data_IF_918746211520
#
_entry.id   IF_918746211520
#
_cell.length_a   1.000
_cell.length_b   1.000
_cell.length_c   1.000
_cell.angle_alpha   90.00
_cell.angle_beta   90.00
_cell.angle_gamma   90.00
#
_symmetry.space_group_name_H-M   'P 1'
#
loop_
_entity.id
_entity.type
_entity.pdbx_description
1 polymer ?
#
# COMPACT_ATOMS: atom_id res chain seq x y z
N UNK A 1 42.48 -12.26 -51.00
CA UNK A 1 42.35 -11.64 -49.80
C UNK A 1 41.26 -10.15 -50.05
N UNK A 2 40.31 -10.58 -49.47
CA UNK A 2 38.97 -8.90 -49.14
C UNK A 2 37.95 -9.58 -48.06
N UNK A 3 38.27 -9.54 -46.73
CA UNK A 3 37.15 -10.04 -46.03
C UNK A 3 36.00 -9.22 -46.59
N UNK A 4 34.47 -9.57 -46.17
CA UNK A 4 33.80 -8.51 -46.08
C UNK A 4 32.44 -9.23 -45.04
N UNK A 5 32.80 -8.54 -43.94
CA UNK A 5 32.27 -8.89 -42.60
C UNK A 5 30.91 -7.94 -42.63
N UNK A 6 29.65 -9.33 -42.92
CA UNK A 6 28.44 -8.15 -42.84
C UNK A 6 27.91 -8.73 -41.15
N UNK A 7 28.54 -7.46 -40.07
CA UNK A 7 27.97 -7.93 -38.54
C UNK A 7 26.73 -8.42 -38.82
N UNK A 8 26.40 -9.59 -37.63
CA UNK A 8 25.16 -9.82 -37.27
C UNK A 8 24.79 -8.78 -36.25
N UNK A 9 23.54 -8.34 -36.49
CA UNK A 9 22.67 -7.38 -35.77
C UNK A 9 22.04 -8.56 -34.39
N UNK A 10 22.57 -9.02 -33.79
CA UNK A 10 23.05 -9.56 -32.23
C UNK A 10 21.96 -8.53 -31.65
N UNK A 11 20.12 -8.56 -31.55
CA UNK A 11 19.96 -8.07 -30.81
C UNK A 11 20.60 -8.47 -29.19
N UNK A 12 20.47 -7.82 -28.74
CA UNK A 12 21.16 -7.55 -27.07
C UNK A 12 20.50 -8.36 -25.91
N UNK A 13 18.86 -7.87 -26.25
CA UNK A 13 17.88 -8.68 -25.78
C UNK A 13 17.28 -9.60 -26.39
N UNK A 14 17.64 -10.66 -26.30
CA UNK A 14 16.96 -12.35 -27.04
C UNK A 14 15.61 -12.44 -26.07
N UNK A 15 14.66 -11.61 -26.56
CA UNK A 15 13.26 -11.39 -25.57
C UNK A 15 11.86 -12.91 -26.02
N UNK A 16 12.77 -13.60 -26.54
CA UNK A 16 11.76 -14.54 -28.00
C UNK A 16 11.53 -15.80 -26.82
N UNK A 17 11.93 -16.03 -25.62
CA UNK A 17 11.86 -17.15 -24.65
C UNK A 17 11.69 -16.72 -23.08
N UNK A 18 11.16 -15.46 -23.31
CA UNK A 18 10.27 -15.24 -22.09
C UNK A 18 8.90 -14.86 -21.75
N UNK A 19 8.57 -16.15 -21.21
CA UNK A 19 6.97 -15.89 -20.88
C UNK A 19 6.38 -14.85 -20.62
N UNK A 20 5.74 -14.11 -21.88
CA UNK A 20 4.82 -12.74 -21.56
C UNK A 20 4.22 -12.77 -20.43
N UNK A 21 3.60 -13.82 -19.73
CA UNK A 21 2.68 -13.76 -18.77
C UNK A 21 4.11 -13.45 -17.12
N UNK A 22 5.16 -14.02 -17.51
CA UNK A 22 5.76 -13.68 -16.37
C UNK A 22 6.87 -12.34 -16.58
N UNK A 23 7.12 -11.68 -17.93
CA UNK A 23 7.27 -10.74 -18.25
C UNK A 23 6.52 -9.52 -17.82
N UNK A 24 5.07 -9.53 -18.31
CA UNK A 24 4.16 -7.99 -18.08
C UNK A 24 3.39 -8.48 -16.39
N UNK A 25 3.58 -9.32 -15.69
CA UNK A 25 3.14 -9.30 -14.13
C UNK A 25 4.36 -9.65 -13.55
N UNK A 26 5.81 -10.26 -13.58
CA UNK A 26 6.48 -10.23 -12.46
C UNK A 26 7.52 -9.28 -12.85
N UNK A 27 8.20 -9.14 -14.36
CA UNK A 27 9.61 -8.06 -14.42
C UNK A 27 8.83 -7.23 -14.48
N UNK A 28 7.84 -6.35 -15.68
CA UNK A 28 8.00 -5.06 -15.90
C UNK A 28 7.42 -4.45 -14.36
N UNK A 29 6.33 -4.60 -13.87
CA UNK A 29 5.88 -4.32 -12.70
C UNK A 29 7.45 -3.45 -11.64
N UNK A 30 8.22 -4.64 -11.56
CA UNK A 30 9.38 -4.98 -10.74
C UNK A 30 10.09 -3.33 -11.10
N UNK A 31 10.72 -3.29 -12.56
CA UNK A 31 11.12 -2.76 -12.93
C UNK A 31 10.57 -0.92 -13.15
N UNK A 32 9.38 -1.03 -13.01
CA UNK A 32 8.43 0.28 -12.99
C UNK A 32 8.71 0.90 -11.50
N UNK A 33 8.68 -0.20 -10.59
CA UNK A 33 8.04 0.14 -9.40
C UNK A 33 9.99 0.92 -8.77
N UNK A 34 11.32 0.06 -9.54
CA UNK A 34 12.33 0.67 -9.16
C UNK A 34 12.45 1.97 -9.98
N UNK A 35 12.06 2.13 -11.21
CA UNK A 35 12.07 3.33 -11.44
C UNK A 35 11.43 4.26 -10.60
N UNK A 36 10.51 4.19 -10.18
CA UNK A 36 9.12 5.41 -9.35
C UNK A 36 10.14 5.26 -8.11
N UNK A 37 10.66 4.29 -7.60
CA UNK A 37 11.47 4.38 -6.23
C UNK A 37 12.47 5.20 -6.03
N UNK A 38 13.51 5.70 -7.65
CA UNK A 38 14.15 6.66 -7.72
C UNK A 38 13.75 7.43 -8.05
N UNK A 39 12.74 7.82 -8.86
CA UNK A 39 11.45 9.37 -9.22
C UNK A 39 11.40 9.89 -8.13
N UNK A 40 10.52 9.21 -7.13
CA UNK A 40 10.42 9.78 -5.47
C UNK A 40 11.23 9.71 -4.51
N UNK A 41 12.68 9.62 -5.19
CA UNK A 41 13.73 9.18 -4.08
C UNK A 41 13.25 8.49 -2.66
N UNK A 42 12.68 7.37 -2.83
CA UNK A 42 12.12 6.72 -1.19
C UNK A 42 13.01 6.05 -1.02
N UNK A 43 12.70 6.86 0.81
CA UNK A 43 13.82 6.38 1.65
C UNK A 43 13.00 5.39 2.54
N UNK A 44 13.76 4.13 2.72
CA UNK A 44 12.72 3.16 3.62
C UNK A 44 13.28 3.06 4.61
N UNK A 45 12.70 2.51 5.86
CA UNK A 45 13.55 2.37 7.05
C UNK A 45 11.92 1.28 7.99
N UNK A 46 12.78 0.29 8.36
CA UNK A 46 12.04 -0.50 9.66
C UNK A 46 12.05 -1.52 8.92
N UNK A 47 12.16 -2.09 7.73
CA UNK A 47 12.24 -3.34 7.18
C UNK A 47 12.29 -4.41 7.82
N UNK A 48 13.06 -4.56 8.74
CA UNK A 48 13.77 -5.36 9.53
C UNK A 48 12.58 -5.87 10.42
N UNK A 49 11.73 -4.89 11.05
CA UNK A 49 10.06 -5.45 11.56
C UNK A 49 9.51 -6.21 10.97
N UNK A 50 9.54 -6.65 9.62
CA UNK A 50 8.74 -7.15 8.07
C UNK A 50 9.34 -8.91 8.62
N UNK A 51 7.94 -9.47 9.25
CA UNK A 51 8.08 -11.14 9.59
C UNK A 51 8.63 -11.68 8.15
N UNK A 52 9.84 -12.40 7.70
CA UNK A 52 10.34 -13.34 7.06
C UNK A 52 9.30 -14.89 6.47
N UNK A 53 8.63 -15.19 7.63
CA UNK A 53 7.72 -16.12 7.48
C UNK A 53 6.62 -15.59 8.30
N UNK A 54 4.92 -16.33 8.62
CA UNK A 54 4.25 -16.30 9.72
C UNK A 54 2.92 -15.06 8.55
N UNK A 55 2.08 -14.96 9.42
CA UNK A 55 1.10 -13.92 9.10
C UNK A 55 1.40 -12.63 9.61
N UNK A 56 0.90 -11.46 9.20
CA UNK A 56 1.17 -10.22 9.43
C UNK A 56 -0.44 -9.04 8.98
N UNK A 57 -0.46 -8.10 9.36
CA UNK A 57 -1.45 -7.12 9.31
C UNK A 57 -0.74 -5.74 9.32
N UNK A 58 -0.32 -5.62 7.76
CA UNK A 58 0.44 -3.70 7.74
C UNK A 58 -0.51 -3.42 7.49
N UNK A 59 -0.38 -2.22 8.29
CA UNK A 59 -1.90 -1.23 8.79
C UNK A 59 -1.27 -0.16 7.73
N UNK A 60 -0.93 0.50 6.86
CA UNK A 60 -0.34 1.89 6.06
C UNK A 60 -1.37 3.09 6.41
N UNK A 61 -0.97 4.28 6.65
CA UNK A 61 -1.90 5.56 6.20
C UNK A 61 -2.29 5.35 4.59
N UNK A 62 -3.15 6.30 4.23
CA UNK A 62 -3.66 6.07 2.98
C UNK A 62 -3.31 7.88 2.13
N UNK A 63 -2.27 7.66 0.64
CA UNK A 63 -2.36 8.47 0.57
C UNK A 63 -2.56 8.71 -1.46
N UNK A 64 -3.04 10.20 -1.68
CA UNK A 64 -2.22 9.98 -3.20
C UNK A 64 -3.57 9.94 -4.54
N UNK A 65 -4.73 9.13 -4.16
CA UNK A 65 -5.98 8.77 -4.22
C UNK A 65 -5.33 7.70 -5.30
N UNK A 66 -5.03 7.28 -6.46
CA UNK A 66 -4.14 6.58 -7.22
C UNK A 66 -4.16 4.98 -6.02
N UNK A 67 -4.06 4.89 -5.36
CA UNK A 67 -3.47 3.56 -4.75
C UNK A 67 -1.78 3.26 -4.83
N UNK A 68 -1.18 4.16 -5.41
CA UNK A 68 0.46 4.14 -5.69
C UNK A 68 0.96 4.01 -4.25
N UNK A 69 0.57 4.15 -3.91
CA UNK A 69 1.38 3.96 -2.17
C UNK A 69 1.26 2.31 -1.76
N UNK A 70 -0.04 1.94 -1.83
CA UNK A 70 0.01 0.56 -2.09
C UNK A 70 0.64 -0.51 -2.58
N UNK A 71 0.83 -0.17 -3.80
CA UNK A 71 2.02 -0.63 -5.26
C UNK A 71 3.53 -0.66 -4.41
N UNK A 72 3.47 0.70 -3.76
CA UNK A 72 5.22 0.67 -3.41
C UNK A 72 5.52 0.45 -2.46
N UNK A 73 4.21 0.05 -1.35
CA UNK A 73 4.53 -0.87 -0.17
C UNK A 73 4.62 -2.22 -0.24
N UNK A 74 3.73 -2.68 -1.01
CA UNK A 74 4.22 -4.10 -1.75
C UNK A 74 5.16 -4.95 -2.42
N UNK A 75 5.87 -3.63 -3.01
CA UNK A 75 7.31 -3.64 -3.59
C UNK A 75 8.15 -3.58 -2.87
N UNK A 76 8.25 -2.76 -1.50
CA UNK A 76 9.30 -2.77 -0.56
C UNK A 76 9.41 -4.11 0.41
N UNK A 77 8.37 -4.59 0.86
CA UNK A 77 7.95 -5.77 1.40
C UNK A 77 8.34 -6.78 0.55
N UNK A 78 7.99 -6.86 -0.43
CA UNK A 78 8.58 -7.75 -1.52
C UNK A 78 9.77 -8.03 -1.77
N UNK A 79 10.77 -7.26 -1.28
CA UNK A 79 12.16 -6.13 -1.48
C UNK A 79 12.97 -7.05 -0.38
N UNK A 80 12.24 -6.94 1.22
CA UNK A 80 12.94 -6.98 1.83
C UNK A 80 12.92 -8.51 2.66
N UNK A 81 11.44 -9.13 2.18
CA UNK A 81 11.23 -10.37 2.58
C UNK A 81 11.19 -11.48 1.55
N UNK A 82 11.16 -11.28 0.32
CA UNK A 82 10.86 -11.98 -0.73
C UNK A 82 9.35 -12.61 -0.81
N UNK A 83 8.60 -11.99 -0.10
CA UNK A 83 7.24 -12.24 -0.07
C UNK A 83 6.51 -11.66 -0.91
N UNK A 84 5.21 -12.06 -2.00
CA UNK A 84 4.04 -11.14 -2.11
C UNK A 84 2.82 -11.18 -1.43
N UNK A 85 2.83 -9.83 -0.71
CA UNK A 85 1.69 -9.48 0.12
C UNK A 85 0.21 -9.66 -0.39
N UNK A 86 -0.58 -9.60 0.18
CA UNK A 86 -2.09 -9.37 -0.31
C UNK A 86 -2.44 -8.05 0.06
N UNK A 87 -3.03 -7.56 -0.72
CA UNK A 87 -3.88 -6.34 -0.43
C UNK A 87 -4.68 -6.24 -0.72
N UNK A 88 -5.83 -5.88 0.44
CA UNK A 88 -6.96 -5.23 0.33
C UNK A 88 -7.58 -3.77 -0.15
N UNK A 89 -8.38 -4.14 -1.63
CA UNK A 89 -8.78 -2.62 -2.29
C UNK A 89 -10.05 -2.84 -2.64
N UNK A 90 -10.18 -1.72 -2.52
CA UNK A 90 -11.52 -1.15 -3.12
C UNK A 90 -12.49 -2.07 -4.30
N UNK A 91 -13.90 -2.38 -3.99
CA UNK A 91 -14.34 -3.89 -5.03
C UNK A 91 -14.33 -2.97 -6.71
N UNK A 92 -13.73 -1.69 -6.72
CA UNK A 92 -14.06 -1.24 -7.72
C UNK A 92 -13.01 -1.68 -9.43
N UNK A 93 -11.99 -1.72 -8.15
CA UNK A 93 -10.67 -3.22 -9.30
C UNK A 93 -11.56 -4.19 -9.46
N UNK A 94 -12.42 -4.79 -9.23
CA UNK A 94 -12.72 -6.41 -9.81
C UNK A 94 -14.22 -6.52 -10.43
N UNK A 95 -14.77 -5.03 -10.39
CA UNK A 95 -16.04 -4.82 -11.46
C UNK A 95 -15.77 -5.42 -12.78
N UNK A 96 -14.63 -5.55 -13.46
CA UNK A 96 -14.53 -5.59 -15.05
C UNK A 96 -13.60 -6.79 -15.14
N UNK A 97 -13.56 -7.89 -16.00
CA UNK A 97 -12.42 -9.04 -16.13
C UNK A 97 -11.26 -8.07 -16.40
N UNK A 98 -11.06 -7.05 -17.18
CA UNK A 98 -9.96 -6.60 -17.60
C UNK A 98 -9.69 -5.54 -16.52
N UNK A 99 -9.92 -5.44 -15.06
CA UNK A 99 -9.26 -4.98 -14.60
C UNK A 99 -8.70 -6.06 -13.25
N UNK A 100 -9.76 -6.64 -13.26
CA UNK A 100 -9.82 -7.85 -11.67
C UNK A 100 -8.55 -9.34 -11.96
N UNK A 101 -8.50 -9.61 -13.44
CA UNK A 101 -7.45 -10.35 -13.56
C UNK A 101 -6.16 -9.50 -13.22
N UNK A 102 -5.42 -8.09 -13.75
CA UNK A 102 -4.23 -7.92 -13.62
C UNK A 102 -4.01 -7.68 -11.91
N UNK A 103 -4.96 -6.91 -11.20
CA UNK A 103 -5.22 -6.79 -9.62
C UNK A 103 -4.65 -8.07 -8.73
N UNK A 104 -5.94 -9.29 -9.52
CA UNK A 104 -5.47 -10.80 -8.53
C UNK A 104 -3.76 -10.86 -8.54
N UNK A 105 -3.60 -11.00 -9.82
CA UNK A 105 -1.87 -11.52 -10.48
C UNK A 105 -1.16 -10.27 -9.23
N UNK A 106 -1.48 -9.39 -9.28
CA UNK A 106 -0.81 -8.39 -8.74
C UNK A 106 -0.73 -8.59 -6.92
N UNK A 107 -1.49 -9.21 -6.63
CA UNK A 107 -1.86 -9.53 -5.22
C UNK A 107 -3.46 -8.93 -4.40
N UNK A 108 -3.76 -8.22 -5.70
CA UNK A 108 -5.13 -7.55 -4.68
C UNK A 108 -6.49 -8.25 -4.44
N UNK A 109 -6.66 -8.19 -3.35
CA UNK A 109 -8.57 -8.72 -3.30
C UNK A 109 -9.26 -7.94 -2.54
N UNK A 110 -10.34 -7.95 -2.93
CA UNK A 110 -11.58 -7.19 -2.48
C UNK A 110 -11.60 -7.25 -0.55
N UNK A 111 -11.50 -6.03 -0.36
CA UNK A 111 -11.62 -5.52 1.04
C UNK A 111 -12.51 -6.13 1.84
N UNK A 112 -12.32 -6.81 2.26
CA UNK A 112 -13.57 -7.42 3.10
C UNK A 112 -13.09 -8.25 4.21
N UNK A 113 -13.36 -7.90 5.56
CA UNK A 113 -13.06 -8.95 6.87
C UNK A 113 -12.69 -10.10 6.13
N UNK A 114 -13.59 -11.24 5.85
CA UNK A 114 -13.41 -12.31 5.29
C UNK A 114 -12.40 -12.69 4.67
N UNK A 115 -12.14 -12.11 3.33
CA UNK A 115 -11.46 -12.30 2.93
C UNK A 115 -9.86 -11.89 3.81
N UNK A 116 -9.91 -10.81 4.04
CA UNK A 116 -8.41 -10.61 5.55
C UNK A 116 -8.26 -11.69 5.99
N UNK A 117 -9.05 -12.19 7.21
CA UNK A 117 -8.86 -13.66 7.68
C UNK A 117 -8.68 -14.49 7.20
N UNK A 118 -9.24 -15.03 5.89
CA UNK A 118 -8.75 -16.33 5.46
C UNK A 118 -7.06 -16.03 4.76
N UNK A 119 -6.70 -14.65 4.28
CA UNK A 119 -5.58 -14.53 4.34
C UNK A 119 -4.18 -14.90 4.89
N UNK A 120 -4.11 -14.00 6.59
CA UNK A 120 -3.94 -14.36 7.55
C UNK A 120 -3.98 -16.03 7.78
N UNK A 121 -5.04 -16.18 8.04
CA UNK A 121 -4.96 -17.58 8.35
C UNK A 121 -4.03 -18.85 7.66
N UNK A 122 -4.04 -18.48 6.48
CA UNK A 122 -3.40 -19.16 5.82
C UNK A 122 -1.33 -18.62 5.29
N UNK A 123 -1.43 -17.96 6.87
CA UNK A 123 0.37 -17.39 7.18
C UNK A 123 0.78 -16.37 6.28
N UNK A 124 0.00 -15.40 5.38
CA UNK A 124 0.07 -14.77 4.13
C UNK A 124 0.09 -13.11 4.82
N UNK A 125 0.96 -12.42 4.32
CA UNK A 125 1.39 -11.03 5.10
C UNK A 125 0.10 -10.07 4.04
N UNK A 126 -0.90 -9.70 4.65
CA UNK A 126 -2.05 -8.79 4.41
C UNK A 126 -1.91 -7.53 4.80
N UNK A 127 -1.90 -6.64 3.60
CA UNK A 127 -2.15 -4.94 3.59
C UNK A 127 -3.38 -4.30 3.50
N UNK A 128 -3.81 -3.81 4.27
CA UNK A 128 -4.98 -2.84 4.71
C UNK A 128 -4.90 -1.67 5.34
N UNK A 129 -5.56 -0.54 4.59
CA UNK A 129 -5.31 1.08 4.63
C UNK A 129 -6.63 1.36 5.73
N UNK A 130 -6.66 1.40 6.34
CA UNK A 130 -7.22 1.30 8.02
C UNK A 130 -7.95 2.77 7.93
N UNK A 131 -7.62 4.14 7.22
CA UNK A 131 -8.20 4.73 6.58
C UNK A 131 -9.44 4.60 5.38
N UNK A 132 -9.39 3.62 4.94
CA UNK A 132 -9.57 3.22 2.95
C UNK A 132 -9.98 4.85 2.30
N UNK A 133 -10.98 4.59 1.95
CA UNK A 133 -11.60 5.49 0.57
C UNK A 133 -11.55 6.82 1.60
N UNK A 134 -11.75 7.32 2.53
CA UNK A 134 -11.47 8.67 3.67
C UNK A 134 -10.42 9.37 3.77
N UNK A 135 -8.95 8.16 4.34
CA UNK A 135 -7.60 8.76 3.72
C UNK A 135 -7.28 8.79 2.45
N UNK A 136 -7.68 7.97 1.23
CA UNK A 136 -6.97 7.86 -0.25
C UNK A 136 -7.39 9.46 -1.14
N UNK A 137 -9.00 9.10 -0.29
CA UNK A 137 -9.37 11.00 -1.30
C UNK A 137 -9.03 12.18 -0.71
N UNK A 138 -8.29 12.01 0.77
CA UNK A 138 -8.65 13.56 1.34
C UNK A 138 -8.29 14.84 0.77
N UNK A 139 -8.19 15.35 0.67
CA UNK A 139 -7.88 17.07 0.41
C UNK A 139 -6.38 17.66 0.64
N UNK A 140 -5.35 17.67 -0.14
CA UNK A 140 -4.18 18.34 0.24
C UNK A 140 -3.95 19.17 1.23
N UNK A 141 -4.99 19.75 1.48
CA UNK A 141 -5.04 20.46 2.92
C UNK A 141 -5.26 19.61 4.30
N UNK A 142 -5.11 18.77 3.97
CA UNK A 142 -5.81 17.91 5.01
C UNK A 142 -3.99 16.98 4.80
N UNK A 143 -3.58 16.81 4.20
CA UNK A 143 -2.20 16.07 4.26
C UNK A 143 -1.66 16.10 5.37
N UNK A 144 -1.15 14.72 5.67
CA UNK A 144 -0.38 14.49 6.75
C UNK A 144 -1.05 14.44 8.47
N UNK A 145 -2.28 14.32 8.26
CA UNK A 145 -3.55 14.14 9.06
C UNK A 145 -4.58 12.78 8.74
N UNK A 146 -4.08 12.28 9.73
CA UNK A 146 -5.12 10.66 9.47
C UNK A 146 -6.79 11.38 9.42
N UNK A 147 -7.40 10.33 8.88
CA UNK A 147 -8.60 10.38 9.05
C UNK A 147 -9.10 9.23 10.04
N UNK A 148 -10.25 8.88 10.43
CA UNK A 148 -10.85 8.05 11.31
C UNK A 148 -10.21 6.61 11.06
N UNK A 149 -9.72 5.90 11.44
CA UNK A 149 -9.65 4.29 11.11
C UNK A 149 -10.75 3.63 11.41
N UNK A 150 -11.41 2.63 10.34
CA UNK A 150 -12.16 1.63 10.54
C UNK A 150 -11.44 0.43 11.32
N UNK A 151 -12.29 -0.09 12.17
CA UNK A 151 -11.91 -0.90 12.90
C UNK A 151 -11.80 -2.22 12.91
N UNK A 152 -11.79 -2.63 11.48
CA UNK A 152 -12.11 -3.98 10.74
C UNK A 152 -10.59 -4.82 10.68
N UNK A 153 -9.28 -4.33 10.97
CA UNK A 153 -7.67 -4.37 11.38
C UNK A 153 -7.45 -4.65 12.81
N UNK A 154 -8.23 -4.22 13.21
CA UNK A 154 -7.81 -5.12 14.80
C UNK A 154 -8.72 -6.18 15.32
N UNK A 155 -10.04 -6.36 14.76
CA UNK A 155 -11.00 -7.50 14.66
C UNK A 155 -10.26 -8.84 14.01
N UNK A 156 -9.49 -8.60 13.12
CA UNK A 156 -8.79 -9.51 12.03
C UNK A 156 -7.18 -9.98 13.14
N UNK A 157 -6.78 -8.77 13.14
CA UNK A 157 -5.46 -9.12 14.81
C UNK A 157 -5.89 -10.13 15.26
N UNK A 158 -7.04 -9.64 16.24
CA UNK A 158 -7.29 -10.22 17.27
C UNK A 158 -7.33 -12.10 16.84
N UNK A 159 -8.65 -11.89 15.99
CA UNK A 159 -9.01 -13.12 15.52
C UNK A 159 -8.15 -14.38 15.25
N UNK A 160 -7.08 -13.29 14.56
CA UNK A 160 -5.89 -14.81 13.57
C UNK A 160 -4.68 -14.34 14.81
N UNK A 161 -4.34 -13.99 15.68
CA UNK A 161 -2.92 -13.37 16.34
C UNK A 161 -2.11 -12.93 15.55
N UNK A 162 -2.90 -12.19 14.30
CA UNK A 162 -1.39 -11.79 13.86
C UNK A 162 -1.14 -10.97 14.63
N UNK A 163 0.50 -10.14 14.40
CA UNK A 163 1.25 -9.16 14.64
C UNK A 163 0.76 -8.01 13.29
N UNK A 164 0.06 -6.48 14.37
CA UNK A 164 -0.20 -5.46 13.38
C UNK A 164 1.70 -4.68 13.51
N UNK A 165 1.79 -4.36 11.81
CA UNK A 165 2.88 -3.69 11.71
C UNK A 165 2.32 -2.19 11.37
N UNK A 166 2.10 -1.35 12.23
CA UNK A 166 1.85 0.31 11.92
C UNK A 166 2.88 0.61 10.71
N UNK A 167 2.59 0.88 9.47
CA UNK A 167 3.09 1.78 8.40
C UNK A 167 2.71 3.28 8.28
N UNK A 168 3.83 4.18 8.04
CA UNK A 168 3.24 5.33 7.57
C UNK A 168 4.38 6.09 5.98
N UNK A 169 3.18 6.38 5.49
CA UNK A 169 3.79 6.75 4.59
C UNK A 169 4.12 8.35 4.15
N UNK A 170 5.18 9.33 3.99
CA UNK A 170 5.60 10.68 4.21
C UNK A 170 5.57 10.84 2.71
N UNK A 171 4.71 11.83 2.35
CA UNK A 171 5.32 12.63 0.69
C UNK A 171 4.26 12.31 0.06
N UNK A 172 3.92 10.81 0.15
CA UNK A 172 2.77 10.59 -1.16
C UNK A 172 2.03 11.59 -1.23
N UNK A 173 1.21 12.05 -0.25
CA UNK A 173 0.23 13.34 -0.42
C UNK A 173 1.02 14.44 -1.32
N UNK A 174 2.41 14.39 -1.41
CA UNK A 174 2.44 15.86 -1.78
C UNK A 174 2.62 15.18 -3.42
N UNK A 175 2.36 14.30 -3.81
CA UNK A 175 2.42 13.82 -5.75
C UNK A 175 1.47 14.16 -6.21
N UNK A 176 0.41 14.69 -5.47
CA UNK A 176 -1.03 14.27 -6.20
C UNK A 176 -1.89 14.98 -5.34
N UNK A 177 -2.33 16.44 -5.93
CA UNK A 177 -2.93 17.86 -5.71
C UNK A 177 -4.07 17.57 -5.91
N UNK A 178 -4.86 16.51 -4.92
CA UNK A 178 -6.12 16.86 -4.33
C UNK A 178 -6.85 18.15 -4.06
N UNK A 179 -8.16 18.60 -4.82
CA UNK A 179 -9.07 19.49 -3.86
C UNK A 179 -9.40 19.29 -2.93
N UNK A 180 -10.54 18.60 -3.46
CA UNK A 180 -11.84 17.98 -2.46
C UNK A 180 -12.23 16.49 -2.65
N UNK A 181 -12.70 16.11 -1.80
CA UNK A 181 -13.68 14.91 -1.62
C UNK A 181 -15.11 15.19 -2.22
N UNK A 182 -15.48 14.67 -2.86
CA UNK A 182 -16.84 14.74 -3.54
C UNK A 182 -17.44 13.88 -2.87
N UNK A 183 -18.85 13.82 -2.45
CA UNK A 183 -19.71 13.39 -1.69
C UNK A 183 -21.29 13.04 -2.52
N UNK A 184 -21.30 12.44 -3.26
CA UNK A 184 -22.76 11.91 -3.55
C UNK A 184 -23.70 11.32 -2.58
N UNK A 185 -24.90 12.25 -2.62
CA UNK A 185 -25.94 11.94 -1.71
C UNK A 185 -27.20 11.69 -2.49
N UNK A 186 -27.54 11.57 -3.30
CA UNK A 186 -28.99 11.91 -4.31
C UNK A 186 -28.86 10.27 -4.71
N UNK A 187 -28.81 10.10 -6.20
CA UNK A 187 -28.81 9.67 -6.68
C UNK A 187 -26.99 8.54 -7.04
N UNK A 188 -26.16 8.64 -6.30
CA UNK A 188 -24.99 7.75 -6.08
C UNK A 188 -24.52 7.73 -4.53
N UNK A 189 -25.89 7.58 -3.53
CA UNK A 189 -25.54 7.94 -2.54
C UNK A 189 -24.20 6.68 -1.88
N UNK A 190 -23.24 7.35 -1.22
CA UNK A 190 -22.57 6.66 -1.06
C UNK A 190 -20.71 6.48 -1.91
N UNK A 191 -20.88 6.94 -2.75
CA UNK A 191 -19.94 7.24 -3.81
C UNK A 191 -18.98 8.58 -3.46
N UNK A 192 -17.89 8.14 -3.29
CA UNK A 192 -16.99 9.06 -2.67
C UNK A 192 -15.76 9.04 -3.73
N UNK A 193 -15.61 10.58 -4.55
CA UNK A 193 -14.51 10.49 -5.66
C UNK A 193 -13.33 11.64 -5.32
N UNK A 194 -12.30 11.51 -5.35
CA UNK A 194 -11.27 12.89 -5.28
C UNK A 194 -11.67 13.58 -6.63
N UNK A 195 -11.17 15.03 -6.26
CA UNK A 195 -10.79 15.88 -7.46
C UNK A 195 -9.50 16.33 -7.83
N UNK A 196 -8.48 15.52 -8.19
CA UNK A 196 -7.38 15.64 -8.28
C UNK A 196 -7.00 16.99 -9.76
N UNK A 197 -5.87 17.72 -9.47
CA UNK A 197 -5.39 18.50 -10.14
C UNK A 197 -4.42 17.78 -11.61
N UNK A 198 -3.99 16.79 -10.70
CA UNK A 198 -2.55 15.85 -11.78
C UNK A 198 -3.08 14.78 -11.31
N UNK A 199 -2.97 14.15 -12.97
CA UNK A 199 -2.35 12.49 -12.62
C UNK A 199 -1.26 12.02 -12.59
N UNK A 200 -0.84 12.41 -13.33
CA UNK A 200 1.26 12.12 -12.92
C UNK A 200 1.55 12.47 -12.06
N UNK A 201 2.12 11.71 -10.79
CA UNK A 201 2.72 12.01 -9.18
C UNK A 201 3.95 13.35 -9.71
N UNK A 202 3.61 14.36 -9.18
CA UNK A 202 4.74 14.89 -9.19
C UNK A 202 6.07 14.56 -8.56
N UNK A 203 7.21 15.00 -8.15
CA UNK A 203 8.56 14.53 -7.68
C UNK A 203 8.42 15.31 -6.65
N UNK A 204 8.47 14.15 -5.83
CA UNK A 204 8.56 14.37 -4.22
C UNK A 204 9.29 13.32 -3.51
N UNK A 205 9.79 13.96 -2.39
CA UNK A 205 10.71 12.69 -1.45
C UNK A 205 9.66 11.67 -0.46
N UNK A 206 9.40 10.74 -0.99
CA UNK A 206 8.65 9.80 0.16
C UNK A 206 9.83 9.08 1.08
N UNK A 207 9.22 8.70 2.03
CA UNK A 207 9.44 7.78 2.91
C UNK A 207 8.27 6.92 3.34
N UNK A 208 8.82 5.59 3.34
CA UNK A 208 8.07 4.40 4.21
C UNK A 208 8.81 3.78 5.02
N UNK A 209 8.06 4.11 6.23
CA UNK A 209 8.38 3.19 7.62
C UNK A 209 7.91 2.76 8.29
N UNK A 210 8.32 1.52 8.08
CA UNK A 210 7.19 0.27 8.90
C UNK A 210 7.75 0.22 10.71
N UNK A 211 6.63 0.34 11.35
CA UNK A 211 6.75 0.74 13.17
C UNK A 211 6.94 -0.64 13.54
N UNK A 212 7.45 -0.57 14.58
CA UNK A 212 7.54 -1.85 15.58
C UNK A 212 6.28 -2.53 15.92
N UNK A 213 6.66 -4.01 15.32
CA UNK A 213 5.07 -4.67 14.86
C UNK A 213 4.31 -4.63 17.05
N UNK A 214 2.86 -4.70 16.83
CA UNK A 214 2.33 -4.54 17.72
C UNK A 214 1.60 -6.06 17.84
N UNK A 215 1.84 -6.86 19.10
CA UNK A 215 1.10 -8.35 19.41
C UNK A 215 0.19 -7.74 20.23
N UNK A 216 -0.88 -8.11 20.23
CA UNK A 216 -2.21 -7.70 21.20
C UNK A 216 -2.08 -8.62 22.05
N UNK A 217 -2.08 -8.93 23.30
CA UNK A 217 -2.22 -9.86 24.54
C UNK A 217 -3.15 -10.23 24.89
N UNK A 218 -4.67 -10.40 23.82
CA UNK A 218 -6.19 -10.64 23.94
C UNK A 218 -6.10 -12.04 23.67
N UNK A 219 -7.03 -12.72 24.06
CA UNK A 219 -7.58 -14.14 23.65
C UNK A 219 -8.91 -13.82 22.64
N UNK A 220 -8.77 -14.42 21.49
CA UNK A 220 -9.35 -14.28 19.80
C UNK A 220 -10.84 -13.72 19.82
N UNK A 221 -11.41 -14.01 21.23
CA UNK A 221 -12.82 -13.76 21.70
C UNK A 221 -12.94 -12.29 22.14
N UNK A 222 -12.07 -11.76 22.66
CA UNK A 222 -11.53 -10.37 22.67
C UNK A 222 -12.17 -9.07 21.48
N UNK A 223 -12.19 -9.93 20.29
CA UNK A 223 -12.63 -9.28 18.73
C UNK A 223 -14.16 -8.68 18.77
N UNK A 224 -15.00 -9.60 19.96
CA UNK A 224 -16.26 -8.93 19.93
C UNK A 224 -16.55 -7.89 21.19
N UNK A 225 -15.47 -7.56 21.56
CA UNK A 225 -15.52 -6.45 22.59
C UNK A 225 -15.61 -4.93 21.70
N UNK A 226 -16.12 -4.14 21.29
CA UNK A 226 -16.67 -3.06 20.99
C UNK A 226 -15.88 -1.80 21.15
N UNK A 227 -15.60 -1.94 22.41
CA UNK A 227 -14.79 -0.64 23.45
C UNK A 227 -13.47 -1.32 23.13
N UNK A 228 -13.38 -1.98 23.56
CA UNK A 228 -11.97 -2.23 23.72
C UNK A 228 -11.15 -2.64 22.11
N UNK A 229 -11.99 -3.06 21.03
CA UNK A 229 -11.96 -2.68 19.78
C UNK A 229 -11.31 -1.47 19.17
N UNK A 230 -12.34 -0.64 19.61
CA UNK A 230 -11.87 1.01 19.29
C UNK A 230 -11.14 1.33 20.27
N UNK A 231 -10.76 1.02 21.38
CA UNK A 231 -9.38 1.62 22.10
C UNK A 231 -8.09 1.24 21.39
N UNK A 232 -7.91 -0.01 21.24
CA UNK A 232 -6.82 -0.24 20.51
C UNK A 232 -6.93 0.22 18.71
N UNK A 233 -8.10 0.51 18.11
CA UNK A 233 -7.68 1.34 17.15
C UNK A 233 -7.36 2.98 17.46
N UNK A 234 -8.25 3.38 18.51
CA UNK A 234 -7.82 4.18 18.64
C UNK A 234 -6.14 4.78 19.09
N UNK A 235 -5.55 3.93 20.07
CA UNK A 235 -4.25 3.84 20.58
C UNK A 235 -3.02 3.83 19.39
N UNK A 236 -4.08 2.81 18.00
CA UNK A 236 -2.45 2.79 17.08
C UNK A 236 -2.60 4.20 15.97
N UNK A 237 -3.40 4.71 15.95
CA UNK A 237 -3.99 5.79 15.19
C UNK A 237 -3.10 6.95 15.56
N UNK A 238 -3.78 7.27 16.94
CA UNK A 238 -2.55 8.40 17.90
C UNK A 238 -1.35 7.71 17.72
N UNK A 239 -0.91 6.29 17.90
CA UNK A 239 0.86 6.09 17.41
C UNK A 239 1.03 6.41 15.92
N UNK A 240 0.30 6.10 15.28
CA UNK A 240 0.74 6.22 13.67
C UNK A 240 0.87 7.96 13.75
N UNK A 241 -0.28 8.76 14.33
CA UNK A 241 0.20 10.19 14.12
C UNK A 241 1.26 10.64 14.33
N UNK A 242 1.64 10.46 15.80
CA UNK A 242 2.71 10.99 16.54
C UNK A 242 4.25 10.59 15.59
N UNK A 243 4.13 9.32 15.16
CA UNK A 243 5.19 8.94 14.05
C UNK A 243 5.25 9.75 13.21
N UNK A 244 4.50 10.03 12.14
CA UNK A 244 4.05 10.81 10.83
C UNK A 244 4.50 12.59 11.56
N UNK A 245 3.74 12.78 12.55
CA UNK A 245 4.51 14.38 13.07
C UNK A 245 6.20 14.76 13.34
N UNK A 246 6.74 13.10 13.67
CA UNK A 246 7.92 13.22 14.45
C UNK A 246 8.95 12.91 12.98
N UNK A 247 8.68 12.36 12.29
CA UNK A 247 9.25 12.42 11.01
C UNK A 247 8.99 13.83 10.12
N UNK A 248 7.94 14.38 10.33
CA UNK A 248 7.81 15.28 9.59
C UNK A 248 8.82 16.64 10.35
N UNK A 249 8.80 16.78 11.44
CA UNK A 249 9.69 17.60 12.06
C UNK A 249 11.02 17.87 11.74
N UNK A 250 11.19 16.40 11.21
CA UNK A 250 12.77 16.10 11.09
C UNK A 250 13.25 16.36 9.22
N UNK A 251 11.64 16.78 8.63
CA UNK A 251 12.39 16.91 7.28
C UNK A 251 12.60 18.40 6.97
N UNK A 252 13.63 18.67 6.29
CA UNK A 252 14.28 20.16 6.28
C UNK A 252 13.75 20.93 4.99
N UNK A 253 13.07 19.84 4.17
CA UNK A 253 12.39 20.21 2.66
C UNK A 253 11.35 19.41 2.00
N UNK A 254 10.59 19.85 1.53
CA UNK A 254 9.48 19.52 0.89
C UNK A 254 10.19 18.78 -0.73
N UNK A 255 10.50 19.94 -1.08
CA UNK A 255 11.44 19.92 -2.90
C UNK A 255 12.87 19.36 -2.80
N UNK A 256 13.43 20.12 -1.75
CA UNK A 256 15.26 19.74 -1.66
C UNK A 256 15.78 18.21 -0.78
#
# INVERSE_FOLDING_TARGET
MKKNDSKSNESIFDLKGVDREALLYRVMPRFVMEIMRKYLRLHVEGAENLPKEGRALICPNHSGYSGFDAMMIAHEIRKATSRIPRVLTHHLWFITKTTAVPASKLGFIEATTANGLKFLKKNQMVILFPEGEYGNFKPTSKAYRLEEFKRGFVRMALETKSPIIPTIVIGAEETHINLSRLRFTKYLRGVILPLPLNVIPLPAKWKIKFLDPIYLPYKPEAANDKDLVYDICFDIQERMQKAINQELAKRDSIFL
#
